data_IF_588822332182
#
_entry.id   IF_588822332182
#
_cell.length_a   1.000
_cell.length_b   1.000
_cell.length_c   1.000
_cell.angle_alpha   90.00
_cell.angle_beta   90.00
_cell.angle_gamma   90.00
#
_symmetry.space_group_name_H-M   'P 1'
#
loop_
_entity.id
_entity.type
_entity.pdbx_description
1 polymer ?
#
# COMPACT_ATOMS: atom_id res chain seq x y z
N UNK A 1 11.28 16.89 -19.89
CA UNK A 1 10.56 16.97 -19.13
C UNK A 1 10.48 18.42 -17.74
N UNK A 2 9.16 18.94 -17.35
CA UNK A 2 8.72 19.41 -16.58
C UNK A 2 8.62 18.69 -15.48
N UNK A 3 8.67 19.05 -13.92
CA UNK A 3 8.32 18.49 -12.81
C UNK A 3 6.59 18.21 -12.36
N UNK A 4 5.77 19.21 -13.29
CA UNK A 4 4.79 18.48 -13.61
C UNK A 4 3.90 17.31 -14.10
N UNK A 5 4.66 17.18 -15.38
CA UNK A 5 4.58 16.29 -16.41
C UNK A 5 4.99 14.92 -15.51
N UNK A 6 6.17 14.78 -15.28
CA UNK A 6 6.70 14.20 -14.41
C UNK A 6 5.48 13.67 -13.04
N UNK A 7 4.70 14.15 -12.46
CA UNK A 7 4.00 13.67 -11.25
C UNK A 7 2.84 13.27 -11.75
N UNK A 8 2.08 14.10 -12.96
CA UNK A 8 0.91 13.36 -13.68
C UNK A 8 1.78 12.03 -14.12
N UNK A 9 2.55 11.39 -14.54
CA UNK A 9 3.24 10.45 -15.55
C UNK A 9 2.83 9.55 -14.24
N UNK A 10 3.68 10.08 -12.58
CA UNK A 10 3.59 8.55 -12.20
C UNK A 10 2.06 8.60 -11.12
N UNK A 11 1.31 9.19 -11.43
CA UNK A 11 -0.15 9.57 -11.21
C UNK A 11 -0.88 8.23 -11.86
N UNK A 12 -0.63 8.56 -13.11
CA UNK A 12 -1.47 7.71 -13.90
C UNK A 12 -0.66 6.19 -14.17
N UNK A 13 0.85 6.31 -14.20
CA UNK A 13 1.15 4.61 -13.60
C UNK A 13 0.43 4.27 -12.08
N UNK A 14 0.33 5.24 -11.50
CA UNK A 14 0.05 4.00 -9.93
C UNK A 14 -1.94 4.16 -10.22
N UNK A 15 -2.37 4.38 -10.67
CA UNK A 15 -3.91 4.41 -11.05
C UNK A 15 -4.35 3.38 -11.80
N UNK A 16 -2.99 2.77 -12.96
CA UNK A 16 -3.06 1.56 -13.66
C UNK A 16 -2.86 0.30 -12.79
N UNK A 17 -1.73 0.93 -11.72
CA UNK A 17 -1.45 -0.05 -10.90
C UNK A 17 -2.10 -0.84 -9.76
N UNK A 18 -3.41 0.25 -9.44
CA UNK A 18 -4.12 0.06 -8.78
C UNK A 18 -5.59 -0.59 -9.75
N UNK A 19 -5.58 -0.19 -10.77
CA UNK A 19 -6.85 -0.98 -11.68
C UNK A 19 -6.72 -2.67 -11.87
N UNK A 20 -5.31 -2.82 -12.08
CA UNK A 20 -4.44 -4.08 -12.19
C UNK A 20 -4.52 -4.96 -10.99
N UNK A 21 -4.20 -4.49 -9.65
CA UNK A 21 -4.57 -4.88 -8.89
C UNK A 21 -5.88 -5.41 -7.98
N UNK A 22 -6.76 -4.25 -8.50
CA UNK A 22 -8.15 -4.71 -8.02
C UNK A 22 -8.99 -5.24 -9.28
N UNK A 23 -8.45 -5.82 -10.29
CA UNK A 23 -9.16 -6.43 -11.36
C UNK A 23 -8.72 -7.74 -10.72
N UNK A 24 -7.28 -8.18 -10.73
CA UNK A 24 -7.13 -9.52 -9.86
C UNK A 24 -7.58 -9.95 -9.05
N UNK A 25 -7.90 -9.01 -8.21
CA UNK A 25 -8.87 -9.38 -6.77
C UNK A 25 -10.39 -9.89 -6.96
N UNK A 26 -10.91 -8.53 -8.26
CA UNK A 26 -12.32 -8.91 -8.96
C UNK A 26 -12.48 -10.46 -8.89
N UNK A 27 -11.65 -11.16 -9.76
CA UNK A 27 -11.12 -12.34 -10.43
C UNK A 27 -11.26 -13.34 -9.75
N UNK A 28 -10.31 -12.70 -8.34
CA UNK A 28 -10.62 -14.58 -8.02
C UNK A 28 -12.19 -14.51 -6.32
N UNK A 29 -13.07 -14.08 -7.23
CA UNK A 29 -14.38 -14.23 -6.62
C UNK A 29 -15.59 -14.41 -7.39
N UNK A 30 -16.70 -14.32 -7.17
CA UNK A 30 -18.15 -14.40 -7.69
C UNK A 30 -19.12 -13.36 -7.54
N UNK A 31 -18.95 -12.44 -6.75
CA UNK A 31 -19.65 -11.23 -6.60
C UNK A 31 -20.45 -10.95 -5.49
N UNK A 32 -20.95 -12.21 -4.60
CA UNK A 32 -21.39 -12.22 -3.45
C UNK A 32 -20.78 -11.44 -2.61
N UNK A 33 -20.24 -12.96 -1.89
CA UNK A 33 -19.34 -12.68 -0.73
C UNK A 33 -17.58 -12.45 -1.30
N UNK A 34 -16.96 -12.47 -0.27
CA UNK A 34 -15.78 -12.36 -0.54
C UNK A 34 -15.34 -13.88 -0.20
N UNK A 35 -14.72 -14.57 -1.20
CA UNK A 35 -13.95 -15.60 -1.38
C UNK A 35 -12.87 -16.20 -0.78
N UNK A 36 -12.49 -16.94 -0.19
CA UNK A 36 -11.37 -17.89 0.65
C UNK A 36 -10.23 -16.57 -0.57
N UNK A 37 -9.95 -17.44 -1.83
CA UNK A 37 -8.76 -16.60 -2.64
C UNK A 37 -9.09 -14.87 -2.82
N UNK A 38 -10.16 -14.21 -2.59
CA UNK A 38 -9.91 -12.71 -2.42
C UNK A 38 -9.33 -12.70 -1.25
N UNK A 39 -9.80 -13.29 0.13
CA UNK A 39 -8.95 -12.91 1.64
C UNK A 39 -7.49 -13.11 1.69
N UNK A 40 -6.98 -14.25 0.84
CA UNK A 40 -5.67 -14.50 0.58
C UNK A 40 -5.05 -13.79 -0.05
N UNK A 41 -5.42 -13.30 -1.11
CA UNK A 41 -4.95 -12.67 -1.98
C UNK A 41 -4.84 -10.99 -1.24
N UNK A 42 -5.73 -10.65 -0.68
CA UNK A 42 -6.12 -9.27 0.10
C UNK A 42 -5.14 -9.34 1.40
N UNK A 43 -4.55 -10.27 2.04
CA UNK A 43 -3.51 -10.88 3.04
C UNK A 43 -2.06 -10.59 2.24
N UNK A 44 -1.79 -11.37 1.48
CA UNK A 44 -0.55 -11.17 0.83
C UNK A 44 -0.47 -9.41 -0.05
N UNK A 45 -1.23 -8.83 -0.16
CA UNK A 45 -0.72 -7.34 -0.20
C UNK A 45 -0.81 -6.50 0.71
N UNK A 46 -1.40 -7.15 1.85
CA UNK A 46 -0.96 -5.54 3.34
C UNK A 46 0.21 -6.36 3.44
N UNK A 47 0.71 -7.80 3.54
CA UNK A 47 2.36 -7.62 3.86
C UNK A 47 3.16 -6.96 3.02
N UNK A 48 2.82 -6.71 1.82
CA UNK A 48 3.45 -5.88 0.88
C UNK A 48 3.51 -4.39 0.67
N UNK A 49 2.11 -3.68 1.06
CA UNK A 49 1.96 -2.53 0.81
C UNK A 49 1.72 -1.96 2.27
N UNK A 50 1.44 -3.12 3.06
CA UNK A 50 0.09 -2.62 4.41
C UNK A 50 -1.39 -2.26 3.97
N UNK A 51 -1.68 -2.47 5.37
CA UNK A 51 -3.36 -2.11 5.63
C UNK A 51 -3.94 -1.31 4.63
N UNK A 52 -2.85 0.40 5.09
CA UNK A 52 -4.24 1.42 4.44
C UNK A 52 -3.51 1.67 2.80
N UNK A 53 -2.77 1.16 2.66
CA UNK A 53 -2.45 1.07 1.10
C UNK A 53 -3.48 0.19 0.09
N UNK A 54 -3.71 -1.37 0.89
CA UNK A 54 -4.51 -2.06 0.24
C UNK A 54 -5.54 -1.41 0.21
N UNK A 55 -6.06 -1.28 1.47
CA UNK A 55 -7.49 -0.91 1.41
C UNK A 55 -7.87 0.30 0.35
N UNK A 56 -6.75 0.80 0.21
CA UNK A 56 -7.37 1.91 -1.22
C UNK A 56 -7.23 1.80 -2.77
N UNK A 57 -6.51 0.39 -2.40
CA UNK A 57 -5.66 -0.15 -3.89
C UNK A 57 -7.09 -1.17 -3.82
N UNK A 58 -7.39 -2.09 -3.53
CA UNK A 58 -8.36 -2.99 -3.81
C UNK A 58 -10.21 -2.54 -3.59
N UNK A 59 -10.07 -1.32 -3.26
CA UNK A 59 -11.42 -0.55 -2.23
C UNK A 59 -12.45 -1.17 -1.57
N UNK A 60 -11.66 -2.01 -0.75
CA UNK A 60 -12.33 -2.37 0.57
C UNK A 60 -12.30 -1.52 1.81
N UNK A 61 -13.01 -1.66 2.62
CA UNK A 61 -12.89 -0.77 3.67
C UNK A 61 -12.25 -1.60 4.72
N UNK A 62 -11.13 -0.57 5.23
CA UNK A 62 -10.00 -0.88 6.10
C UNK A 62 -10.39 -1.88 7.13
N UNK A 63 -11.74 -1.75 8.02
CA UNK A 63 -12.18 -2.45 9.19
C UNK A 63 -12.57 -3.89 8.36
N UNK A 64 -12.90 -4.21 7.08
CA UNK A 64 -13.10 -5.92 6.70
C UNK A 64 -11.31 -6.59 6.64
N UNK A 65 -10.78 -5.50 5.95
CA UNK A 65 -8.93 -6.03 6.14
C UNK A 65 -8.73 -6.44 7.45
N UNK A 66 -8.91 -5.77 8.23
CA UNK A 66 -8.67 -5.93 9.93
C UNK A 66 -9.77 -7.15 10.36
N UNK A 67 -10.81 -7.27 10.24
CA UNK A 67 -11.51 -8.01 10.57
C UNK A 67 -10.96 -9.87 10.33
N UNK A 68 -10.35 -9.79 8.83
CA UNK A 68 -9.59 -10.89 7.99
C UNK A 68 -8.73 -10.67 8.56
N UNK A 69 -7.41 -10.40 9.01
CA UNK A 69 -6.62 -10.19 9.73
C UNK A 69 -6.68 -10.78 11.03
N UNK A 70 -7.43 -10.52 12.13
CA UNK A 70 -7.91 -11.33 13.10
C UNK A 70 -7.87 -12.43 13.18
N UNK A 71 -9.18 -12.90 11.98
CA UNK A 71 -9.78 -14.51 11.98
C UNK A 71 -8.13 -15.13 11.46
N UNK A 72 -7.46 -14.73 10.45
CA UNK A 72 -6.59 -15.58 10.19
C UNK A 72 -5.28 -15.74 11.34
N UNK A 73 -5.19 -14.52 12.43
CA UNK A 73 -4.42 -14.44 13.32
C UNK A 73 -3.03 -13.94 12.69
N UNK A 74 -2.83 -12.66 11.15
CA UNK A 74 -2.41 -12.42 10.65
C UNK A 74 -1.91 -11.48 12.07
N UNK A 75 -0.46 -11.12 12.08
CA UNK A 75 -0.22 -9.91 12.64
C UNK A 75 0.72 -8.92 11.78
N UNK A 76 -0.44 -8.21 11.43
CA UNK A 76 0.14 -6.81 10.57
C UNK A 76 0.92 -6.07 11.43
N UNK A 77 1.96 -5.94 10.42
CA UNK A 77 3.30 -4.72 11.34
C UNK A 77 2.59 -3.37 10.84
N UNK A 78 2.60 -2.37 12.01
CA UNK A 78 2.47 -0.92 11.81
C UNK A 78 2.78 -0.22 10.39
N UNK A 79 4.18 -0.99 9.68
CA UNK A 79 4.29 -0.52 8.27
C UNK A 79 4.94 -1.23 8.25
N UNK A 80 5.09 -1.65 6.34
CA UNK A 80 6.20 -2.22 5.67
C UNK A 80 7.18 -2.13 6.37
N UNK A 81 8.64 -2.82 6.19
CA UNK A 81 9.94 -2.66 6.32
C UNK A 81 10.36 -1.59 5.18
N UNK A 82 10.23 -1.39 4.03
CA UNK A 82 10.77 -0.20 3.32
C UNK A 82 10.35 1.21 3.77
N UNK A 83 8.92 1.14 4.46
CA UNK A 83 8.59 2.40 4.98
C UNK A 83 9.45 2.66 6.43
N UNK A 84 10.14 1.87 7.01
CA UNK A 84 11.02 2.41 7.80
C UNK A 84 12.35 2.98 7.48
N UNK A 85 13.10 2.08 6.23
CA UNK A 85 14.11 2.15 5.94
C UNK A 85 13.94 3.79 4.79
N UNK A 86 12.49 4.14 4.13
CA UNK A 86 12.67 5.53 3.70
C UNK A 86 12.14 6.44 4.23
N UNK A 87 11.99 6.40 5.87
CA UNK A 87 11.80 7.40 7.04
C UNK A 87 13.59 7.69 7.79
N UNK A 88 14.07 6.99 7.60
CA UNK A 88 15.41 6.94 8.02
C UNK A 88 16.02 7.30 7.17
N UNK A 89 16.13 7.13 6.01
CA UNK A 89 16.86 8.22 4.36
C UNK A 89 16.16 9.37 4.73
N UNK A 90 15.13 9.56 5.08
CA UNK A 90 14.51 11.03 5.11
C UNK A 90 15.21 11.64 6.36
N UNK A 91 15.21 10.93 7.17
CA UNK A 91 16.17 11.64 8.29
C UNK A 91 17.59 11.79 8.44
N UNK A 92 18.19 10.92 7.67
CA UNK A 92 19.57 11.38 7.28
C UNK A 92 19.74 12.51 6.66
N UNK A 93 18.47 13.04 5.42
CA UNK A 93 18.84 13.86 4.16
C UNK A 93 18.60 14.74 5.35
N UNK A 94 17.35 14.87 6.02
CA UNK A 94 17.20 16.17 7.01
C UNK A 94 18.67 17.00 7.75
N UNK A 95 19.13 15.84 8.61
CA UNK A 95 20.17 15.85 9.19
C UNK A 95 21.34 16.56 8.60
N UNK A 96 21.73 15.90 7.35
CA UNK A 96 22.87 16.71 6.53
C UNK A 96 22.21 18.17 6.63
N UNK A 97 21.13 18.59 5.92
CA UNK A 97 21.16 20.08 5.48
C UNK A 97 20.81 20.61 6.96
N UNK A 98 20.35 20.43 8.20
CA UNK A 98 20.34 20.97 9.44
C UNK A 98 22.30 21.54 9.84
N UNK A 99 22.81 20.38 9.60
CA UNK A 99 23.95 20.21 10.02
C UNK A 99 25.17 22.14 9.15
N UNK A 100 24.70 22.02 8.01
CA UNK A 100 24.87 23.01 7.08
C UNK A 100 23.95 24.39 7.39
N UNK A 101 23.70 24.62 8.35
CA UNK A 101 22.77 25.82 8.79
C UNK A 101 21.64 26.12 7.48
N UNK A 102 21.19 25.10 6.94
CA UNK A 102 19.88 25.16 6.28
C UNK A 102 18.55 24.25 7.09
N UNK A 103 18.52 24.21 8.17
CA UNK A 103 18.05 23.84 8.87
C UNK A 103 16.56 24.44 9.38
#
# INVERSE_FOLDING_TARGET
MGKKENTELVREMQEELYREKKSLFGVCGNGGYYASQQREYAIEQIDEYGIRATARILQIPRRTLQRWCRKYNVIVKRCPYWVYAWAERRRRRRAFWMRRGYG
#
